data_IF_608363096797
#
_entry.id   IF_608363096797
#
_cell.length_a   1.000
_cell.length_b   1.000
_cell.length_c   1.000
_cell.angle_alpha   90.00
_cell.angle_beta   90.00
_cell.angle_gamma   90.00
#
_symmetry.space_group_name_H-M   'P 1'
#
loop_
_entity.id
_entity.type
_entity.pdbx_description
1 polymer ?
#
# COMPACT_ATOMS: atom_id res chain seq x y z
N UNK A 1 20.00 -11.72 -23.49
CA UNK A 1 19.18 -11.69 -21.63
C UNK A 1 18.29 -11.24 -21.97
N UNK A 2 16.88 -12.84 -22.23
CA UNK A 2 15.20 -11.46 -21.71
C UNK A 2 15.08 -10.79 -20.77
N UNK A 3 14.82 -9.72 -21.57
CA UNK A 3 14.67 -8.38 -19.95
C UNK A 3 13.18 -9.26 -18.66
N UNK A 4 13.91 -9.41 -17.42
CA UNK A 4 13.07 -10.09 -16.74
C UNK A 4 11.79 -8.46 -16.79
N UNK A 5 10.37 -9.19 -17.05
CA UNK A 5 9.58 -8.18 -16.51
C UNK A 5 9.46 -7.76 -15.29
N UNK A 6 9.25 -6.42 -14.83
CA UNK A 6 9.68 -5.79 -13.45
C UNK A 6 7.77 -6.47 -12.47
N UNK A 7 7.86 -6.18 -11.51
CA UNK A 7 6.78 -6.66 -10.81
C UNK A 7 6.30 -5.22 -10.32
N UNK A 8 6.92 -4.36 -9.83
CA UNK A 8 6.75 -3.30 -9.57
C UNK A 8 5.83 -2.98 -10.68
N UNK A 9 6.31 -2.49 -12.19
CA UNK A 9 5.53 -2.31 -13.31
C UNK A 9 4.43 -3.12 -13.42
N UNK A 10 4.70 -4.05 -13.31
CA UNK A 10 2.88 -5.11 -13.51
C UNK A 10 2.21 -4.64 -12.61
N UNK A 11 2.29 -4.44 -11.19
CA UNK A 11 1.79 -3.91 -10.49
C UNK A 11 1.21 -2.34 -10.45
N UNK A 12 1.82 -1.64 -10.95
CA UNK A 12 1.30 -0.12 -11.45
C UNK A 12 0.46 -0.16 -12.65
N UNK A 13 0.86 -1.21 -13.70
CA UNK A 13 -0.29 -1.77 -14.84
C UNK A 13 -1.70 -1.90 -14.52
N UNK A 14 -1.78 -3.04 -13.49
CA UNK A 14 -2.67 -3.38 -13.08
C UNK A 14 -3.54 -2.49 -12.01
N UNK A 15 -3.05 -2.05 -11.03
CA UNK A 15 -3.77 -0.34 -10.10
C UNK A 15 -4.13 0.63 -11.37
N UNK A 16 -3.56 1.08 -12.18
CA UNK A 16 -3.68 2.41 -13.14
C UNK A 16 -4.98 1.66 -14.49
N UNK A 17 -4.95 0.13 -14.30
CA UNK A 17 -6.09 -0.23 -15.31
C UNK A 17 -7.47 -0.64 -14.56
N UNK A 18 -7.28 -0.46 -13.60
CA UNK A 18 -8.74 -0.59 -12.41
C UNK A 18 -8.78 1.40 -12.34
N UNK A 19 -7.84 1.74 -12.03
CA UNK A 19 -8.32 3.36 -11.82
C UNK A 19 -9.13 3.77 -13.19
N UNK A 20 -9.12 3.71 -14.18
CA UNK A 20 -9.24 3.63 -15.76
C UNK A 20 -10.60 2.75 -15.36
N UNK A 21 -10.99 1.90 -15.16
CA UNK A 21 -12.38 1.19 -15.40
C UNK A 21 -13.12 1.66 -13.96
N UNK A 22 -12.31 2.41 -12.67
CA UNK A 22 -13.07 3.27 -12.22
C UNK A 22 -13.95 4.30 -12.57
N UNK A 23 -13.40 5.09 -13.56
CA UNK A 23 -13.80 6.18 -14.21
C UNK A 23 -14.88 6.00 -15.53
N UNK A 24 -14.87 4.43 -15.62
CA UNK A 24 -16.04 3.92 -16.92
C UNK A 24 -17.35 3.61 -16.19
N UNK A 25 -16.92 2.80 -15.08
CA UNK A 25 -18.33 2.48 -13.98
C UNK A 25 -17.70 2.84 -12.64
N UNK A 26 -18.10 4.06 -12.17
CA UNK A 26 -18.15 4.59 -10.65
C UNK A 26 -18.79 3.89 -9.40
N UNK A 27 -19.59 2.75 -10.25
CA UNK A 27 -19.93 1.59 -9.33
C UNK A 27 -19.04 0.98 -8.27
N UNK A 28 -18.29 0.11 -9.58
CA UNK A 28 -17.12 -0.61 -9.24
C UNK A 28 -16.27 -0.34 -8.09
N UNK A 29 -16.18 0.84 -7.30
CA UNK A 29 -16.20 0.76 -6.41
C UNK A 29 -16.42 0.54 -4.98
N UNK A 30 -17.76 0.28 -4.78
CA UNK A 30 -18.52 -0.28 -4.05
C UNK A 30 -18.42 -2.04 -3.82
N UNK A 31 -17.96 -2.11 -4.83
CA UNK A 31 -17.59 -3.66 -4.45
C UNK A 31 -16.20 -4.46 -4.37
N UNK A 32 -15.64 -2.92 -4.06
CA UNK A 32 -13.58 -3.57 -3.53
C UNK A 32 -13.37 -2.42 -2.38
N UNK A 33 -14.06 -1.44 -2.15
CA UNK A 33 -13.78 -0.40 -0.87
C UNK A 33 -13.40 -1.70 0.27
N UNK A 34 -12.87 -1.39 1.37
CA UNK A 34 -12.65 -1.74 2.71
C UNK A 34 -13.29 -0.99 3.45
N UNK A 35 -14.45 -2.02 4.28
CA UNK A 35 -15.54 -1.71 5.07
C UNK A 35 -14.85 -2.00 6.76
N UNK A 36 -15.38 -1.66 7.70
CA UNK A 36 -15.31 -2.22 9.10
C UNK A 36 -15.17 -3.88 9.59
N UNK A 37 -14.34 -3.58 10.12
CA UNK A 37 -14.41 -5.35 10.41
C UNK A 37 -15.62 -5.97 10.78
N UNK A 38 -16.70 -5.25 11.22
CA UNK A 38 -18.03 -6.45 11.45
C UNK A 38 -18.60 -6.32 10.13
N UNK A 39 -18.85 -5.69 9.31
CA UNK A 39 -19.22 -5.54 8.13
C UNK A 39 -18.51 -6.52 6.81
N UNK A 40 -17.13 -6.65 7.36
CA UNK A 40 -16.48 -7.97 6.16
C UNK A 40 -17.36 -9.31 7.27
N UNK A 41 -17.15 -9.53 8.61
CA UNK A 41 -17.30 -10.23 9.46
C UNK A 41 -18.70 -11.36 8.67
N UNK A 42 -20.07 -10.33 8.35
CA UNK A 42 -21.37 -10.08 8.53
C UNK A 42 -21.47 -10.62 6.61
N UNK A 43 -20.71 -9.98 5.99
CA UNK A 43 -20.98 -9.95 4.62
C UNK A 43 -20.36 -11.12 4.08
N UNK A 44 -19.30 -11.80 4.46
CA UNK A 44 -17.94 -12.35 4.04
C UNK A 44 -17.14 -12.50 3.13
N UNK A 45 -16.75 -11.32 2.32
CA UNK A 45 -16.57 -10.63 1.49
C UNK A 45 -14.80 -10.40 1.85
N UNK A 46 -14.09 -10.72 2.73
CA UNK A 46 -12.60 -11.04 3.00
C UNK A 46 -11.72 -10.18 1.30
N UNK A 47 -12.09 -10.69 0.48
CA UNK A 47 -11.22 -10.28 -0.88
C UNK A 47 -10.97 -9.12 -0.41
N UNK A 48 -12.07 -7.94 0.09
CA UNK A 48 -11.90 -6.57 0.22
C UNK A 48 -10.57 -6.32 0.68
N UNK A 49 -9.93 -6.99 1.76
CA UNK A 49 -8.99 -6.57 2.06
C UNK A 49 -7.63 -6.67 0.99
N UNK A 50 -7.60 -7.12 -0.17
CA UNK A 50 -6.76 -7.25 -0.86
C UNK A 50 -6.96 -5.97 -2.38
N UNK A 51 -8.30 -6.24 -2.41
CA UNK A 51 -8.87 -5.26 -3.62
C UNK A 51 -9.14 -3.80 -3.00
N UNK A 52 -8.96 -3.34 -1.85
CA UNK A 52 -8.75 -2.38 -1.44
C UNK A 52 -7.63 -1.54 -2.22
N UNK A 53 -6.10 -2.13 -2.19
CA UNK A 53 -5.23 -1.54 -3.16
C UNK A 53 -5.55 -1.61 -4.63
N UNK A 54 -6.38 -1.48 -5.08
CA UNK A 54 -6.62 -1.45 -6.38
C UNK A 54 -7.35 0.04 -6.70
N UNK A 55 -8.22 0.17 -5.56
CA UNK A 55 -8.89 1.30 -5.69
C UNK A 55 -8.49 2.95 -5.19
N UNK A 56 -8.98 3.84 -5.95
CA UNK A 56 -8.31 5.47 -5.69
C UNK A 56 -9.55 6.31 -5.57
N UNK A 57 -9.34 7.39 -4.79
CA UNK A 57 -9.65 8.93 -4.88
C UNK A 57 -10.27 9.63 -6.60
N UNK A 58 -11.34 9.53 -6.55
CA UNK A 58 -11.44 9.93 -8.17
C UNK A 58 -13.10 11.55 -7.77
N UNK A 59 -12.60 12.05 -6.35
CA UNK A 59 -13.32 12.80 -6.15
C UNK A 59 -12.46 14.45 -6.63
N UNK A 60 -11.56 14.61 -6.84
CA UNK A 60 -10.63 15.49 -7.29
C UNK A 60 -10.59 15.35 -8.76
N UNK A 61 -10.34 16.71 -9.81
CA UNK A 61 -9.91 16.35 -11.24
C UNK A 61 -9.16 16.11 -11.67
N UNK A 62 -7.78 16.46 -11.14
CA UNK A 62 -6.74 14.99 -11.11
C UNK A 62 -6.02 14.17 -9.89
N UNK A 63 -5.71 13.34 -10.78
CA UNK A 63 -5.62 11.72 -10.04
C UNK A 63 -4.52 11.87 -8.95
N UNK A 64 -4.25 12.65 -8.19
CA UNK A 64 -3.72 12.73 -7.21
C UNK A 64 -3.21 11.83 -6.09
N UNK A 65 -4.46 10.97 -5.53
CA UNK A 65 -4.49 9.87 -4.99
C UNK A 65 -3.34 8.78 -5.91
N UNK A 66 -4.12 8.49 -6.53
CA UNK A 66 -3.28 7.63 -7.31
C UNK A 66 -2.05 7.98 -7.98
N UNK A 67 -1.84 8.92 -8.39
CA UNK A 67 -0.56 9.91 -8.51
C UNK A 67 0.89 9.62 -7.53
N UNK A 68 0.73 9.80 -6.83
CA UNK A 68 1.37 9.75 -5.46
C UNK A 68 1.47 8.60 -5.19
N UNK A 69 0.65 7.58 -4.73
CA UNK A 69 0.91 5.76 -4.60
C UNK A 69 1.75 5.31 -5.95
N UNK A 70 1.31 5.49 -7.32
CA UNK A 70 2.30 5.36 -8.20
C UNK A 70 3.66 5.47 -8.19
N UNK A 71 4.17 6.56 -8.20
CA UNK A 71 5.57 7.65 -7.71
C UNK A 71 6.26 6.62 -6.61
N UNK A 72 5.56 6.18 -5.52
CA UNK A 72 6.61 6.19 -4.49
C UNK A 72 6.39 4.32 -4.67
N UNK A 73 5.05 3.65 -5.00
CA UNK A 73 5.28 2.42 -5.52
C UNK A 73 6.46 2.00 -6.39
N UNK A 74 6.51 3.11 -7.48
CA UNK A 74 7.68 3.03 -8.55
C UNK A 74 9.19 2.99 -7.89
N UNK A 75 9.21 4.12 -7.06
CA UNK A 75 10.37 4.33 -6.62
C UNK A 75 10.63 3.23 -5.69
N UNK A 76 9.77 2.85 -4.59
CA UNK A 76 10.73 2.25 -3.56
C UNK A 76 10.22 0.76 -4.44
N UNK A 77 9.82 0.49 -5.15
CA UNK A 77 9.26 -1.20 -5.36
C UNK A 77 10.27 -1.42 -6.58
N UNK A 78 10.84 -0.37 -7.47
CA UNK A 78 11.61 -1.04 -8.13
C UNK A 78 13.31 -0.95 -7.33
N UNK A 79 13.25 -0.05 -6.43
CA UNK A 79 14.48 -0.60 -5.06
C UNK A 79 14.55 -1.59 -4.53
N UNK A 80 13.39 -1.83 -3.73
CA UNK A 80 13.44 -3.28 -3.22
C UNK A 80 13.69 -4.82 -4.11
N UNK A 81 12.84 -4.57 -5.25
CA UNK A 81 12.80 -5.22 -6.36
C UNK A 81 14.00 -5.75 -6.50
N UNK A 82 15.14 -4.79 -7.13
CA UNK A 82 16.80 -4.65 -7.62
C UNK A 82 17.27 -5.39 -5.95
N UNK A 83 17.17 -5.06 -4.93
CA UNK A 83 17.68 -5.38 -3.64
C UNK A 83 17.78 -6.26 -3.16
N UNK A 84 16.30 -7.07 -3.15
CA UNK A 84 16.01 -8.65 -2.73
C UNK A 84 15.00 -9.47 -3.50
N UNK A 85 15.13 -9.52 -5.19
CA UNK A 85 14.37 -9.84 -6.04
C UNK A 85 12.59 -10.00 -5.80
N UNK A 86 12.07 -10.49 -6.86
CA UNK A 86 10.90 -9.92 -7.59
C UNK A 86 9.79 -10.92 -6.22
N UNK A 87 10.08 -12.13 -6.45
CA UNK A 87 9.60 -12.58 -5.02
C UNK A 87 9.38 -11.84 -3.98
N UNK A 88 10.68 -11.77 -3.40
CA UNK A 88 10.92 -10.82 -1.80
C UNK A 88 9.69 -9.31 -2.07
N UNK A 89 10.16 -9.01 -2.99
CA UNK A 89 9.44 -7.77 -3.05
C UNK A 89 8.00 -8.29 -3.26
N UNK A 90 7.17 -8.82 -3.65
CA UNK A 90 5.53 -9.16 -4.04
C UNK A 90 5.36 -9.86 -2.65
N UNK A 91 6.21 -10.62 -1.85
CA UNK A 91 6.29 -11.05 -0.84
C UNK A 91 5.46 -9.71 0.65
N UNK A 92 6.87 -8.46 0.30
CA UNK A 92 6.79 -7.61 1.68
C UNK A 92 4.92 -6.43 0.79
N UNK A 93 5.13 -6.63 -0.39
CA UNK A 93 3.76 -5.48 -0.75
C UNK A 93 2.63 -6.58 -0.55
N UNK A 94 2.38 -7.61 -0.95
CA UNK A 94 1.40 -7.96 -0.20
C UNK A 94 0.77 -8.40 1.12
N UNK A 95 2.06 -8.46 2.21
CA UNK A 95 2.02 -8.79 3.72
C UNK A 95 1.68 -7.32 4.32
N UNK A 96 2.27 -5.95 3.56
CA UNK A 96 2.24 -5.05 4.23
C UNK A 96 0.65 -4.41 3.69
N UNK A 97 0.10 -4.48 2.72
CA UNK A 97 -1.32 -4.45 2.26
C UNK A 97 -2.03 -5.15 3.01
N UNK A 98 -2.09 -6.45 3.12
CA UNK A 98 -2.73 -7.28 4.32
C UNK A 98 -2.77 -6.69 5.76
N UNK A 99 -1.35 -6.61 6.24
CA UNK A 99 -1.43 -5.18 7.79
C UNK A 99 -2.02 -4.41 7.23
N UNK A 100 -1.97 -3.34 6.73
CA UNK A 100 -2.84 -2.29 6.81
C UNK A 100 -4.10 -2.75 6.46
N UNK A 101 -4.87 -3.54 5.60
CA UNK A 101 -6.50 -3.43 5.32
C UNK A 101 -7.00 -4.01 6.82
N UNK A 102 -5.55 -4.88 7.34
CA UNK A 102 -6.56 -5.36 8.32
C UNK A 102 -6.44 -4.71 9.90
N UNK A 103 -5.71 -3.72 9.76
CA UNK A 103 -5.27 -2.48 10.52
C UNK A 103 -6.38 -1.54 10.76
N UNK A 104 -6.61 -1.44 9.45
CA UNK A 104 -7.84 -0.29 9.03
C UNK A 104 -9.20 -0.69 9.16
N UNK A 105 -9.21 -1.66 9.13
CA UNK A 105 -10.76 -2.53 8.93
C UNK A 105 -11.47 -2.33 10.49
N UNK A 106 -9.91 -3.21 11.51
CA UNK A 106 -10.35 -3.18 12.61
C UNK A 106 -10.69 -1.43 13.99
N UNK A 107 -10.16 -0.50 13.31
CA UNK A 107 -9.98 0.59 13.62
C UNK A 107 -11.24 1.73 13.20
N UNK A 108 -11.09 1.39 11.77
CA UNK A 108 -12.38 2.34 10.83
C UNK A 108 -13.73 2.39 12.06
N UNK A 109 -14.35 3.36 11.72
CA UNK A 109 -15.52 3.86 11.97
C UNK A 109 -16.58 3.34 11.95
N UNK A 110 -17.97 3.19 12.15
CA UNK A 110 -19.21 1.82 11.64
C UNK A 110 -19.71 2.54 10.35
N UNK A 111 -18.98 3.87 9.73
CA UNK A 111 -19.86 4.39 8.97
C UNK A 111 -18.59 4.27 7.40
N UNK A 112 -17.29 4.13 8.28
CA UNK A 112 -16.18 4.24 7.74
C UNK A 112 -15.44 3.56 6.28
N UNK A 113 -14.99 3.89 5.60
CA UNK A 113 -14.35 2.67 4.33
C UNK A 113 -13.18 3.70 4.19
N UNK A 114 -12.10 2.31 3.50
CA UNK A 114 -10.70 3.13 2.70
C UNK A 114 -11.02 2.32 1.74
N UNK A 115 -9.67 3.19 0.79
CA UNK A 115 -9.33 2.93 -0.40
C UNK A 115 -8.06 3.27 -0.40
N UNK A 116 -7.31 2.14 -1.60
CA UNK A 116 -5.75 3.21 -1.87
C UNK A 116 -4.52 1.74 -1.84
N UNK A 117 -3.59 1.81 -2.29
CA UNK A 117 -2.83 0.90 -2.25
C UNK A 117 -1.33 1.77 -1.48
N UNK A 118 -2.01 2.65 -0.80
CA UNK A 118 -1.11 3.27 0.16
C UNK A 118 -0.96 2.89 1.47
N UNK A 119 -1.14 1.55 2.58
CA UNK A 119 -1.02 0.47 3.44
C UNK A 119 0.12 -0.01 2.57
N UNK A 120 0.10 -0.87 1.51
CA UNK A 120 1.04 -1.22 0.89
C UNK A 120 2.63 -0.75 0.56
N UNK A 121 2.19 0.49 -0.01
CA UNK A 121 2.99 1.90 -0.11
C UNK A 121 3.80 1.87 1.25
N UNK A 122 3.32 2.14 2.54
CA UNK A 122 3.61 2.90 4.01
C UNK A 122 4.53 1.09 4.02
N UNK A 123 4.19 0.40 4.03
CA UNK A 123 5.01 -1.24 4.06
C UNK A 123 6.23 -1.01 3.36
N UNK A 124 6.54 -0.88 2.19
CA UNK A 124 7.84 -0.67 1.34
C UNK A 124 9.05 0.31 1.74
N UNK A 125 8.30 1.52 2.61
CA UNK A 125 9.03 2.36 3.54
C UNK A 125 9.19 1.85 4.51
N UNK A 126 8.32 0.83 5.28
CA UNK A 126 9.06 0.08 6.73
C UNK A 126 9.73 -0.84 5.96
N UNK A 127 9.70 -1.78 4.93
CA UNK A 127 10.88 -2.43 4.82
C UNK A 127 12.49 -2.25 3.89
N UNK A 128 12.03 -1.11 3.35
CA UNK A 128 13.42 -0.22 3.33
C UNK A 128 14.00 0.62 4.35
N UNK A 129 13.63 0.89 5.81
CA UNK A 129 14.07 1.17 6.83
C UNK A 129 14.93 0.39 7.40
N UNK A 130 14.37 -1.20 7.35
CA UNK A 130 14.83 -2.17 7.49
C UNK A 130 15.61 -2.94 6.82
N UNK A 131 16.06 -2.75 5.60
CA UNK A 131 17.00 -3.15 4.44
C UNK A 131 18.54 -1.88 4.86
N UNK A 132 17.65 -0.39 4.82
CA UNK A 132 18.92 0.00 4.77
C UNK A 132 19.89 0.15 6.40
N UNK A 133 19.40 -0.08 7.33
CA UNK A 133 19.60 -0.36 8.86
C UNK A 133 20.16 -1.59 8.72
N UNK A 134 20.31 -2.59 8.15
CA UNK A 134 20.68 -3.72 7.73
C UNK A 134 22.16 -3.50 7.10
N UNK A 135 22.26 -2.74 6.07
CA UNK A 135 23.34 -2.43 5.03
C UNK A 135 24.48 -1.33 5.34
N UNK A 136 23.47 -0.75 6.46
CA UNK A 136 24.52 0.39 7.17
C UNK A 136 24.28 1.59 5.97
N UNK A 137 23.18 1.76 5.64
CA UNK A 137 22.56 3.14 4.73
C UNK A 137 21.97 4.01 5.75
N UNK A 138 22.27 5.40 5.33
CA UNK A 138 21.35 6.65 5.91
C UNK A 138 19.84 6.68 6.10
N UNK A 139 19.25 6.81 7.01
CA UNK A 139 17.94 6.32 7.10
C UNK A 139 17.32 7.97 7.43
N UNK A 140 17.86 8.83 7.36
CA UNK A 140 18.05 10.16 7.68
C UNK A 140 16.33 10.68 6.51
N UNK A 141 16.64 10.55 5.34
CA UNK A 141 15.69 10.92 4.62
C UNK A 141 14.29 10.08 4.44
N UNK A 142 14.81 9.19 4.42
CA UNK A 142 13.42 7.98 4.56
C UNK A 142 12.52 8.52 6.01
N UNK A 143 13.60 8.10 6.73
CA UNK A 143 12.36 9.05 8.83
C UNK A 143 11.75 9.83 8.07
N UNK A 144 12.89 10.99 7.65
CA UNK A 144 11.84 12.05 7.65
C UNK A 144 10.45 12.12 6.27
N UNK A 145 10.52 11.48 5.32
CA UNK A 145 9.79 10.99 4.43
C UNK A 145 8.64 10.41 4.72
N UNK A 146 8.85 9.38 5.64
CA UNK A 146 7.47 8.25 6.59
C UNK A 146 6.88 9.49 7.66
N UNK A 147 7.88 10.05 8.71
CA UNK A 147 7.29 11.05 9.53
C UNK A 147 6.42 12.00 9.03
N UNK A 148 6.98 13.05 7.91
CA UNK A 148 5.83 13.58 7.30
C UNK A 148 4.94 13.76 6.58
N UNK A 149 4.78 12.04 6.09
CA UNK A 149 3.66 11.50 5.43
C UNK A 149 2.57 11.05 6.34
N UNK A 150 2.93 10.72 7.52
CA UNK A 150 2.47 10.08 8.78
C UNK A 150 1.55 11.41 9.59
N UNK A 151 2.04 12.82 9.79
CA UNK A 151 2.01 13.72 10.53
C UNK A 151 1.09 14.17 8.91
N UNK A 152 0.48 13.95 7.53
CA UNK A 152 -0.26 14.58 6.67
C UNK A 152 -1.19 13.71 6.65
N UNK A 153 -1.09 12.14 7.04
CA UNK A 153 -2.07 11.32 7.01
C UNK A 153 -3.25 11.14 8.27
N UNK A 154 -2.58 12.31 9.71
CA UNK A 154 -3.34 12.25 10.94
C UNK A 154 -4.07 13.45 10.41
N UNK A 155 -3.48 14.72 9.86
CA UNK A 155 -4.06 16.03 9.93
C UNK A 155 -5.25 16.07 8.84
N UNK A 156 -5.05 15.66 7.89
CA UNK A 156 -5.86 16.02 6.27
C UNK A 156 -6.94 14.49 6.28
N UNK A 157 -8.18 14.62 6.65
CA UNK A 157 -9.29 13.89 6.42
C UNK A 157 -9.57 13.34 5.12
N UNK A 158 -9.90 12.04 5.34
CA UNK A 158 -10.26 11.27 4.38
C UNK A 158 -8.96 10.58 4.17
N UNK A 159 -7.61 10.59 4.47
CA UNK A 159 -6.28 9.80 4.46
C UNK A 159 -6.52 8.83 5.55
N UNK A 160 -6.46 7.54 5.32
CA UNK A 160 -6.31 6.49 6.29
C UNK A 160 -5.03 6.21 6.85
N UNK A 161 -4.69 7.01 7.71
CA UNK A 161 -3.31 6.29 9.05
C UNK A 161 -3.30 5.45 9.13
N UNK A 162 -4.45 4.30 9.61
CA UNK A 162 -4.49 2.97 10.29
C UNK A 162 -3.77 2.06 9.15
N UNK A 163 -4.57 2.36 7.78
CA UNK A 163 -3.65 1.35 6.82
C UNK A 163 -2.29 1.84 6.71
N UNK A 164 -1.80 2.97 7.18
CA UNK A 164 -0.41 3.38 7.00
C UNK A 164 0.66 2.60 8.07
N UNK A 165 -0.12 2.70 9.17
CA UNK A 165 0.56 2.30 10.13
C UNK A 165 0.75 0.89 10.06
N UNK A 166 -0.43 0.48 10.12
CA UNK A 166 -0.21 -1.34 9.94
C UNK A 166 0.30 -1.64 8.72
N UNK A 167 0.19 -1.03 7.58
CA UNK A 167 1.42 -1.45 6.45
C UNK A 167 2.66 -1.29 6.94
N UNK A 168 3.09 0.09 7.08
CA UNK A 168 4.21 0.32 7.73
C UNK A 168 5.03 -1.02 8.69
N UNK A 169 4.51 -0.93 9.21
CA UNK A 169 4.77 -1.89 10.66
C UNK A 169 4.89 -3.93 9.88
N UNK A 170 3.63 -4.23 9.14
CA UNK A 170 3.37 -5.63 8.41
C UNK A 170 4.80 -5.19 7.43
N UNK A 171 5.04 -4.89 6.79
CA UNK A 171 6.06 -4.36 5.60
C UNK A 171 7.67 -4.19 6.57
N UNK A 172 7.94 -3.92 7.49
CA UNK A 172 9.04 -3.86 8.44
C UNK A 172 9.29 -5.31 8.60
N UNK A 173 8.53 -6.16 9.36
CA UNK A 173 8.19 -7.49 9.68
C UNK A 173 8.42 -8.00 8.95
N UNK A 174 7.65 -8.24 7.18
CA UNK A 174 8.63 -8.84 6.43
C UNK A 174 9.57 -9.07 5.63
N UNK A 175 10.08 -7.99 5.65
CA UNK A 175 11.32 -7.28 5.24
C UNK A 175 12.57 -8.03 6.19
N UNK A 176 12.42 -7.77 7.24
CA UNK A 176 13.21 -8.22 8.67
C UNK A 176 13.26 -9.80 8.76
N UNK A 177 11.98 -10.84 8.64
CA UNK A 177 12.35 -11.89 8.19
C UNK A 177 12.42 -12.76 6.77
N UNK A 178 12.98 -11.61 5.64
CA UNK A 178 13.32 -12.49 4.59
C UNK A 178 14.21 -12.00 4.16
N UNK A 179 15.41 -11.04 5.39
CA UNK A 179 16.70 -10.44 4.77
C UNK A 179 17.60 -11.31 5.82
N UNK A 180 17.07 -11.88 7.07
CA UNK A 180 17.28 -13.10 8.03
C UNK A 180 18.15 -14.35 7.47
N UNK A 181 17.19 -14.30 6.29
CA UNK A 181 17.58 -16.28 6.05
C UNK A 181 18.25 -15.24 4.46
#
# INVERSE_FOLDING_TARGET
MKAQRSATIGLITIICGFFLWQKIDSNIINNFFLPPLADLQSSGQWYRIFTVGLMHDQTSDLPYHLAFNMLALHSLGTQIESLLGKSKFLVIFFISLLAGSLTSAYFLPFNGYSIGASGAVFGLFGAILVIYKRYGADLKSTLITVGLNLVIGFTIPGIDWRAHVGGLLGGALAAKVLIHK
#
